data_IF_433588940845
#
_entry.id   IF_433588940845
#
_cell.length_a   1.000
_cell.length_b   1.000
_cell.length_c   1.000
_cell.angle_alpha   90.00
_cell.angle_beta   90.00
_cell.angle_gamma   90.00
#
_symmetry.space_group_name_H-M   'P 1'
#
loop_
_entity.id
_entity.type
_entity.pdbx_description
1 polymer ?
#
# COMPACT_ATOMS: atom_id res chain seq x y z
N UNK A 1 -8.90 29.86 -11.65
CA UNK A 1 -7.82 29.32 -11.64
C UNK A 1 -7.40 27.85 -11.97
N UNK A 2 -6.72 27.64 -13.16
CA UNK A 2 -6.37 26.56 -14.04
C UNK A 2 -5.81 24.81 -12.99
N UNK A 3 -6.46 23.68 -13.62
CA UNK A 3 -6.86 22.94 -12.82
C UNK A 3 -5.56 22.33 -11.87
N UNK A 4 -5.41 22.57 -10.67
CA UNK A 4 -4.26 22.24 -10.00
C UNK A 4 -3.65 21.35 -9.61
N UNK A 5 -5.08 20.52 -9.59
CA UNK A 5 -4.90 19.24 -9.08
C UNK A 5 -4.58 18.39 -9.67
N UNK A 6 -4.44 19.02 -11.61
CA UNK A 6 -3.99 18.03 -12.87
C UNK A 6 -1.63 18.15 -12.47
N UNK A 7 -1.44 19.08 -11.56
CA UNK A 7 -0.07 19.37 -11.29
C UNK A 7 0.18 18.71 -10.02
N UNK A 8 -0.85 18.52 -8.85
CA UNK A 8 -0.85 17.85 -8.21
C UNK A 8 -0.56 16.82 -7.93
N UNK A 9 -1.45 16.25 -8.55
CA UNK A 9 -1.79 14.56 -8.46
C UNK A 9 -0.47 13.84 -9.28
N UNK A 10 -0.21 14.67 -10.85
CA UNK A 10 0.50 14.01 -11.73
C UNK A 10 2.29 14.61 -10.86
N UNK A 11 2.42 15.20 -10.48
CA UNK A 11 3.69 14.97 -9.36
C UNK A 11 3.43 13.97 -8.24
N UNK A 12 2.72 14.40 -7.58
CA UNK A 12 1.96 13.24 -6.68
C UNK A 12 2.53 12.15 -6.95
N UNK A 13 1.90 11.00 -8.13
CA UNK A 13 1.94 9.83 -8.70
C UNK A 13 3.89 10.15 -9.01
N UNK A 14 4.45 10.57 -9.54
CA UNK A 14 5.78 10.49 -9.81
C UNK A 14 6.76 11.04 -8.55
N UNK A 15 6.64 11.24 -7.35
CA UNK A 15 7.60 10.81 -5.91
C UNK A 15 6.88 10.58 -5.46
N UNK A 16 5.77 9.11 -6.08
CA UNK A 16 5.46 7.99 -5.58
C UNK A 16 6.30 6.79 -5.70
N UNK A 17 7.34 7.02 -6.87
CA UNK A 17 8.31 5.88 -7.46
C UNK A 17 9.56 6.29 -6.85
N UNK A 18 9.78 7.43 -6.32
CA UNK A 18 10.90 8.10 -5.06
C UNK A 18 10.96 7.44 -3.75
N UNK A 19 11.82 6.26 -3.04
CA UNK A 19 12.10 6.22 -1.96
C UNK A 19 12.04 7.33 -1.16
N UNK A 20 11.43 7.19 0.28
CA UNK A 20 11.54 8.04 1.36
C UNK A 20 10.80 9.29 0.65
N UNK A 21 10.26 9.83 0.06
CA UNK A 21 9.57 10.99 -0.74
C UNK A 21 7.85 10.25 -0.93
N UNK A 22 7.74 9.25 -1.16
CA UNK A 22 6.52 8.84 -1.30
C UNK A 22 5.61 9.17 -0.17
N UNK A 23 6.24 9.71 0.82
CA UNK A 23 5.05 9.80 1.92
C UNK A 23 4.36 11.51 1.93
N UNK A 24 5.50 12.60 0.86
CA UNK A 24 4.60 13.45 0.62
C UNK A 24 3.60 13.38 -0.73
N UNK A 25 3.83 12.22 -1.40
CA UNK A 25 3.13 11.70 -2.53
C UNK A 25 2.21 11.45 -2.36
N UNK A 26 1.49 10.65 -1.43
CA UNK A 26 0.39 10.48 -0.71
C UNK A 26 -0.32 11.65 -0.07
N UNK A 27 0.09 12.61 -0.16
CA UNK A 27 -0.46 14.10 0.78
C UNK A 27 -0.86 14.77 -0.80
N UNK A 28 0.00 14.56 -1.86
CA UNK A 28 -0.50 15.32 -2.68
C UNK A 28 -1.26 14.48 -3.67
N UNK A 29 -1.33 13.55 -3.68
CA UNK A 29 -2.29 12.55 -4.76
C UNK A 29 -3.92 13.06 -3.77
N UNK A 30 -3.58 12.62 -2.71
CA UNK A 30 -5.09 12.88 -1.95
C UNK A 30 -5.89 14.36 -2.03
N UNK A 31 -4.78 15.56 -2.35
CA UNK A 31 -5.67 16.88 -2.27
C UNK A 31 -5.84 16.80 -3.68
N UNK A 32 -5.33 16.13 -4.65
CA UNK A 32 -5.70 16.00 -6.26
C UNK A 32 -7.14 15.67 -6.16
N UNK A 33 -7.43 14.48 -5.75
CA UNK A 33 -8.42 13.71 -5.71
C UNK A 33 -9.42 14.71 -4.95
N UNK A 34 -9.52 15.30 -3.95
CA UNK A 34 -10.59 16.66 -3.33
C UNK A 34 -10.56 17.26 -4.15
N UNK A 35 -9.49 18.29 -4.75
CA UNK A 35 -9.68 19.18 -5.14
C UNK A 35 -10.78 18.97 -6.56
N UNK A 36 -10.55 17.78 -7.21
CA UNK A 36 -11.05 17.21 -8.51
C UNK A 36 -12.61 16.87 -8.44
N UNK A 37 -13.06 16.15 -7.00
CA UNK A 37 -13.98 15.74 -6.69
C UNK A 37 -14.82 17.23 -6.58
N UNK A 38 -14.25 18.22 -5.31
CA UNK A 38 -15.06 19.29 -5.34
C UNK A 38 -15.54 20.46 -7.21
N UNK A 39 -14.11 20.56 -7.87
CA UNK A 39 -14.41 21.02 -8.91
C UNK A 39 -15.35 20.32 -10.28
N UNK A 40 -15.17 18.98 -9.87
CA UNK A 40 -16.18 18.04 -11.08
C UNK A 40 -17.65 17.54 -10.17
N UNK A 41 -17.79 18.12 -8.47
CA UNK A 41 -19.13 18.17 -8.34
C UNK A 41 -18.87 16.64 -7.96
N UNK A 42 -18.20 15.56 -8.04
CA UNK A 42 -18.56 14.13 -7.97
C UNK A 42 -17.63 13.78 -6.39
N UNK A 43 -18.82 13.62 -5.60
CA UNK A 43 -18.13 13.13 -3.85
C UNK A 43 -17.36 11.61 -3.90
N UNK A 44 -17.30 11.18 -4.99
CA UNK A 44 -16.56 9.59 -5.69
C UNK A 44 -15.20 9.81 -5.09
N UNK A 45 -14.64 11.10 -6.04
CA UNK A 45 -13.29 11.89 -5.70
C UNK A 45 -12.85 12.20 -4.27
N UNK A 46 -13.95 13.01 -3.78
CA UNK A 46 -13.97 13.50 -2.35
C UNK A 46 -13.31 12.30 -1.58
N UNK A 47 -14.31 11.77 -1.62
CA UNK A 47 -13.93 10.46 -0.73
C UNK A 47 -12.90 9.52 -1.07
N UNK A 48 -12.24 9.17 -2.14
CA UNK A 48 -10.98 8.84 -2.57
C UNK A 48 -10.29 9.51 -2.04
N UNK A 49 -9.80 10.91 -1.92
CA UNK A 49 -8.80 11.39 -1.33
C UNK A 49 -9.14 11.38 0.26
N UNK A 50 -10.05 11.72 0.85
CA UNK A 50 -10.30 11.82 2.20
C UNK A 50 -9.54 10.29 2.78
N UNK A 51 -10.07 9.09 2.25
CA UNK A 51 -9.31 7.73 2.69
C UNK A 51 -8.05 7.39 2.30
N UNK A 52 -7.44 8.41 1.42
CA UNK A 52 -5.99 8.67 1.53
C UNK A 52 -5.51 9.42 2.64
N UNK A 53 -5.91 10.38 2.66
CA UNK A 53 -5.61 10.67 4.16
C UNK A 53 -5.64 10.02 5.23
N UNK A 54 -6.70 9.21 5.39
CA UNK A 54 -6.92 8.46 6.82
C UNK A 54 -5.92 7.19 6.90
N UNK A 55 -6.04 6.64 5.56
CA UNK A 55 -4.96 5.66 5.76
C UNK A 55 -3.36 6.63 5.74
N UNK A 56 -2.98 7.10 5.34
CA UNK A 56 -1.58 7.97 5.03
C UNK A 56 -1.70 8.41 7.27
N UNK A 57 -2.88 8.79 7.51
CA UNK A 57 -2.99 8.63 9.10
C UNK A 57 -2.24 7.79 10.10
N UNK A 58 -3.07 7.05 9.76
CA UNK A 58 -3.13 5.54 10.37
C UNK A 58 -1.80 4.44 9.89
N UNK A 59 -1.24 5.23 8.84
CA UNK A 59 0.04 4.29 8.79
C UNK A 59 1.32 5.05 9.77
N UNK A 60 1.05 6.22 9.90
CA UNK A 60 2.10 6.89 10.78
C UNK A 60 1.53 6.45 12.58
N UNK A 61 0.30 6.48 12.42
CA UNK A 61 -0.22 5.33 13.80
C UNK A 61 0.63 4.25 13.94
N UNK A 62 0.84 2.90 12.94
CA UNK A 62 1.09 2.06 12.84
C UNK A 62 2.70 2.33 12.77
N UNK A 63 3.42 2.90 12.81
CA UNK A 63 4.56 3.43 12.75
C UNK A 63 5.14 4.13 13.86
N UNK A 64 4.21 4.20 14.85
CA UNK A 64 4.17 4.73 16.32
C UNK A 64 4.10 3.45 16.92
N UNK A 65 3.50 2.61 16.93
CA UNK A 65 3.03 1.36 17.42
C UNK A 65 3.95 0.81 17.43
N UNK A 66 4.94 0.52 16.37
CA UNK A 66 6.18 -0.21 16.29
C UNK A 66 6.92 0.06 17.09
N UNK A 67 7.42 1.57 16.99
CA UNK A 67 8.60 2.05 17.22
C UNK A 67 8.22 1.91 18.87
N UNK A 68 7.56 1.98 19.83
CA UNK A 68 6.99 1.99 21.14
C UNK A 68 7.17 0.73 21.65
N UNK A 69 7.96 -0.70 20.43
CA UNK A 69 8.01 -1.90 20.69
C UNK A 69 9.14 -2.58 21.13
N UNK A 70 10.26 -1.19 20.39
CA UNK A 70 11.75 -1.32 20.25
C UNK A 70 11.99 -2.32 20.99
N UNK A 71 12.01 -1.31 22.59
CA UNK A 71 12.40 -1.94 23.81
C UNK A 71 12.61 -3.23 24.21
N UNK A 72 10.95 -3.53 23.90
CA UNK A 72 10.32 -4.84 24.03
C UNK A 72 10.64 -6.68 23.32
N UNK A 73 11.42 -6.22 22.01
CA UNK A 73 12.51 -7.04 21.01
C UNK A 73 13.83 -7.18 21.13
N UNK A 74 14.20 -6.28 22.16
CA UNK A 74 15.76 -5.87 22.63
C UNK A 74 15.95 -7.75 23.09
N UNK A 75 17.17 -8.26 22.81
CA UNK A 75 17.37 -9.38 23.14
C UNK A 75 17.88 -9.27 24.86
N UNK A 76 17.07 -10.07 26.21
CA UNK A 76 17.41 -9.97 27.08
C UNK A 76 16.44 -8.87 28.07
N UNK A 77 15.52 -8.09 27.36
CA UNK A 77 14.64 -7.02 28.20
C UNK A 77 13.34 -8.17 28.27
N UNK A 78 12.88 -9.30 27.04
CA UNK A 78 11.68 -9.62 27.69
C UNK A 78 12.05 -10.76 28.79
N UNK A 79 12.61 -10.53 29.64
CA UNK A 79 12.72 -11.25 30.88
C UNK A 79 11.66 -11.36 31.40
N UNK A 80 10.54 -11.79 32.17
CA UNK A 80 9.79 -11.67 32.59
C UNK A 80 9.85 -11.03 33.98
N UNK A 81 9.88 -10.07 34.74
CA UNK A 81 9.66 -10.18 36.12
C UNK A 81 9.50 -11.04 36.87
N UNK A 82 10.37 -11.52 37.92
CA UNK A 82 10.37 -12.90 38.26
C UNK A 82 8.77 -13.04 39.28
N UNK A 83 7.81 -12.24 39.34
CA UNK A 83 7.00 -11.40 40.46
C UNK A 83 5.87 -11.60 39.33
N UNK A 84 5.05 -11.41 38.71
CA UNK A 84 4.06 -10.98 37.48
C UNK A 84 3.33 -13.00 37.63
N UNK A 85 2.41 -12.97 37.85
CA UNK A 85 1.39 -14.13 38.06
C UNK A 85 1.05 -14.61 37.30
N UNK A 86 1.38 -15.63 36.19
CA UNK A 86 1.30 -16.02 34.62
C UNK A 86 0.02 -15.82 33.79
N UNK A 87 -1.49 -15.59 34.81
CA UNK A 87 -2.71 -15.00 34.39
C UNK A 87 -2.63 -13.64 34.48
N UNK A 88 -1.58 -12.52 34.78
CA UNK A 88 -1.31 -11.39 34.69
C UNK A 88 -0.41 -11.21 33.15
N UNK A 89 0.41 -11.93 33.26
CA UNK A 89 1.19 -11.76 31.76
C UNK A 89 0.41 -12.52 30.54
N UNK A 90 -0.13 -13.63 30.83
CA UNK A 90 -1.55 -13.84 29.64
C UNK A 90 -2.34 -12.80 28.88
N UNK A 91 -2.62 -12.07 30.39
CA UNK A 91 -3.74 -10.94 29.72
C UNK A 91 -3.19 -9.67 29.48
N UNK A 92 -2.08 -9.52 29.44
CA UNK A 92 -1.19 -8.61 28.72
C UNK A 92 -0.97 -9.02 27.68
N UNK A 93 -0.39 -10.07 27.00
CA UNK A 93 0.14 -10.73 26.09
C UNK A 93 -1.60 -10.75 24.81
N UNK A 94 -2.40 -11.27 25.58
CA UNK A 94 -4.07 -11.14 24.48
C UNK A 94 -4.17 -9.49 24.34
N UNK A 95 -4.25 -8.94 25.65
CA UNK A 95 -4.37 -7.47 25.32
C UNK A 95 -3.29 -6.76 24.53
N UNK A 96 -1.99 -7.26 24.03
CA UNK A 96 -1.57 -6.74 23.30
C UNK A 96 -2.04 -7.34 21.84
N UNK A 97 -2.13 -8.79 21.64
CA UNK A 97 -2.46 -9.16 20.61
C UNK A 97 -3.87 -8.43 19.92
N UNK A 98 -4.71 -8.45 20.97
CA UNK A 98 -6.03 -7.67 20.49
C UNK A 98 -5.77 -6.29 19.99
N UNK A 99 -4.79 -5.95 20.45
CA UNK A 99 -4.18 -4.33 19.89
C UNK A 99 -4.08 -4.19 18.34
N UNK A 100 -3.55 -5.33 18.04
CA UNK A 100 -2.91 -5.52 16.40
C UNK A 100 -3.93 -6.07 15.50
N UNK A 101 -4.69 -7.05 16.30
CA UNK A 101 -5.76 -7.78 15.17
C UNK A 101 -6.60 -6.51 14.82
N UNK A 102 -7.07 -5.83 16.00
CA UNK A 102 -7.96 -4.62 15.76
C UNK A 102 -7.62 -3.74 14.92
N UNK A 103 -6.14 -2.89 14.78
CA UNK A 103 -5.76 -2.21 14.05
C UNK A 103 -5.71 -2.47 12.25
N UNK A 104 -5.22 -4.01 12.37
CA UNK A 104 -4.87 -4.94 11.09
C UNK A 104 -6.48 -4.88 10.40
N UNK A 105 -7.16 -5.31 11.61
CA UNK A 105 -8.16 -5.42 10.67
C UNK A 105 -9.00 -3.72 10.38
N UNK A 106 -8.74 -3.29 11.16
CA UNK A 106 -9.05 -1.68 10.61
C UNK A 106 -8.45 -0.86 9.36
N UNK A 107 -7.32 -1.46 8.81
CA UNK A 107 -6.87 -1.29 8.04
C UNK A 107 -7.03 -2.08 6.61
N UNK A 108 -7.30 -3.23 6.78
CA UNK A 108 -7.69 -3.54 6.22
C UNK A 108 -8.91 -3.45 5.32
N UNK A 109 -9.56 -2.93 6.21
CA UNK A 109 -11.30 -2.68 5.62
C UNK A 109 -11.28 -1.49 5.42
N UNK A 110 -10.18 -0.34 6.08
CA UNK A 110 -10.05 1.03 4.90
C UNK A 110 -9.45 1.23 4.14
N UNK A 111 -7.98 0.35 3.75
CA UNK A 111 -7.67 -0.14 2.86
C UNK A 111 -7.99 -0.77 1.54
N UNK A 112 -9.30 -1.70 1.89
CA UNK A 112 -9.94 -2.24 1.13
C UNK A 112 -10.62 -0.94 0.80
N UNK A 113 -11.71 -0.05 1.30
CA UNK A 113 -12.43 0.98 0.76
C UNK A 113 -11.53 1.68 -0.22
N UNK A 114 -10.81 2.59 0.23
CA UNK A 114 -10.04 3.37 -0.11
C UNK A 114 -9.22 2.41 -2.12
N UNK A 115 -9.23 1.19 -1.80
CA UNK A 115 -8.67 0.29 -3.15
C UNK A 115 -10.05 0.73 -4.23
N UNK A 116 -11.08 0.44 -3.75
CA UNK A 116 -12.23 0.23 -4.16
C UNK A 116 -12.66 1.68 -4.91
N UNK A 117 -12.35 2.79 -4.08
CA UNK A 117 -12.57 3.71 -4.31
C UNK A 117 -12.02 4.71 -5.31
N UNK A 118 -10.30 4.34 -5.21
CA UNK A 118 -9.23 4.35 -6.14
C UNK A 118 -9.42 4.46 -7.45
N UNK A 119 -10.04 3.23 -7.79
CA UNK A 119 -9.97 2.50 -9.01
C UNK A 119 -11.46 2.65 -9.27
N UNK A 120 -12.55 2.75 -8.78
CA UNK A 120 -14.00 3.72 -9.33
C UNK A 120 -13.40 5.02 -9.43
N UNK A 121 -12.94 6.20 -8.90
CA UNK A 121 -12.32 7.03 -9.53
C UNK A 121 -11.49 7.05 -10.27
N UNK A 122 -10.62 6.09 -11.21
CA UNK A 122 -10.19 6.06 -11.90
C UNK A 122 -11.13 6.27 -13.53
N UNK A 123 -11.87 5.25 -13.35
CA UNK A 123 -13.38 5.01 -14.21
C UNK A 123 -13.78 6.45 -14.28
N UNK A 124 -14.32 6.51 -13.62
CA UNK A 124 -14.97 8.13 -13.32
C UNK A 124 -14.41 9.42 -13.92
N UNK A 125 -12.99 9.25 -13.42
CA UNK A 125 -12.27 10.26 -14.28
C UNK A 125 -12.04 10.39 -15.79
N UNK A 126 -11.84 8.92 -16.29
CA UNK A 126 -11.91 8.69 -17.58
C UNK A 126 -13.03 8.79 -18.37
N UNK A 127 -14.42 9.22 -17.78
CA UNK A 127 -15.86 9.31 -18.59
C UNK A 127 -15.92 10.99 -18.24
N UNK A 128 -15.03 11.99 -17.44
CA UNK A 128 -15.71 13.31 -17.53
C UNK A 128 -14.62 13.81 -18.03
N UNK A 129 -13.49 13.13 -17.83
CA UNK A 129 -12.23 14.03 -19.07
C UNK A 129 -12.29 13.61 -20.18
N UNK A 130 -12.55 12.27 -20.55
CA UNK A 130 -13.18 11.78 -21.75
C UNK A 130 -11.44 11.18 -22.07
N UNK A 131 -10.70 11.48 -20.88
CA UNK A 131 -9.19 10.76 -20.87
C UNK A 131 -8.87 9.16 -20.71
N UNK A 132 -8.77 8.35 -21.95
CA UNK A 132 -8.07 6.90 -21.71
C UNK A 132 -6.84 6.99 -21.02
N UNK A 133 -6.26 7.58 -20.38
CA UNK A 133 -5.11 6.99 -19.45
C UNK A 133 -5.46 6.41 -17.97
N UNK A 134 -6.53 7.58 -17.99
CA UNK A 134 -7.33 7.19 -16.46
C UNK A 134 -7.55 5.80 -16.44
N UNK A 135 -8.51 5.39 -18.01
CA UNK A 135 -8.90 3.99 -17.76
C UNK A 135 -8.09 2.91 -17.43
N UNK A 136 -6.83 3.38 -18.43
CA UNK A 136 -5.73 2.19 -18.46
C UNK A 136 -5.46 2.20 -17.09
N UNK A 137 -5.12 3.02 -16.09
CA UNK A 137 -4.55 3.40 -15.02
C UNK A 137 -5.46 2.30 -14.19
N UNK A 138 -6.86 2.57 -14.28
CA UNK A 138 -7.84 1.85 -13.60
C UNK A 138 -7.32 0.05 -13.77
N UNK A 139 -7.68 0.01 -15.03
CA UNK A 139 -7.59 -1.11 -15.41
C UNK A 139 -6.38 -2.38 -14.63
N UNK A 140 -5.15 -1.62 -14.85
CA UNK A 140 -3.77 -1.99 -14.49
C UNK A 140 -3.95 -2.31 -13.13
N UNK A 141 -4.59 -1.22 -12.24
CA UNK A 141 -4.40 -1.78 -10.74
C UNK A 141 -5.47 -3.03 -10.51
N UNK A 142 -6.55 -3.15 -11.70
CA UNK A 142 -7.61 -4.30 -11.14
C UNK A 142 -6.52 -5.47 -11.36
N UNK A 143 -5.74 -5.68 -12.55
CA UNK A 143 -5.07 -6.41 -12.73
C UNK A 143 -3.30 -6.80 -11.89
N UNK A 144 -3.47 -5.89 -11.24
CA UNK A 144 -1.98 -5.96 -9.99
C UNK A 144 -2.47 -6.48 -8.96
N UNK A 145 -4.49 -6.45 -8.57
CA UNK A 145 -4.79 -6.89 -7.31
C UNK A 145 -4.87 -8.73 -7.59
N UNK A 146 -5.76 -8.80 -8.65
CA UNK A 146 -5.43 -9.98 -9.18
C UNK A 146 -4.27 -10.63 -9.49
N UNK A 147 -3.28 -10.54 -9.61
CA UNK A 147 -1.67 -10.92 -9.98
C UNK A 147 -1.12 -10.85 -8.19
N UNK A 148 -1.69 -10.13 -7.58
CA UNK A 148 -1.31 -10.10 -5.77
C UNK A 148 -1.80 -11.18 -5.18
N UNK A 149 -3.12 -11.37 -5.42
CA UNK A 149 -4.28 -12.38 -4.37
C UNK A 149 -3.61 -13.78 -5.40
N UNK A 150 -3.15 -13.81 -6.45
CA UNK A 150 -2.84 -15.22 -7.36
C UNK A 150 -1.28 -15.69 -6.21
N UNK A 151 -0.50 -14.28 -5.97
CA UNK A 151 0.99 -14.56 -5.68
C UNK A 151 1.26 -15.23 -4.38
N UNK A 152 -0.07 -15.03 -3.57
CA UNK A 152 -0.39 -15.19 -1.85
C UNK A 152 0.01 -16.76 -2.25
N UNK A 153 -0.99 -17.60 -2.98
CA UNK A 153 -1.12 -19.29 -3.08
C UNK A 153 -0.29 -19.96 -4.01
N UNK A 154 0.42 -19.13 -4.72
CA UNK A 154 1.96 -19.73 -5.46
C UNK A 154 2.98 -19.33 -4.29
N UNK A 155 3.22 -18.29 -3.53
CA UNK A 155 4.16 -18.22 -2.18
C UNK A 155 4.16 -19.51 -1.58
N UNK A 156 2.79 -19.66 -0.95
CA UNK A 156 2.74 -20.62 0.00
C UNK A 156 3.37 -21.96 -0.36
N UNK A 157 2.53 -22.49 -1.90
CA UNK A 157 2.82 -23.53 -2.09
C UNK A 157 4.45 -23.86 -2.88
N UNK A 158 5.22 -22.41 -2.69
CA UNK A 158 6.92 -22.46 -3.51
C UNK A 158 7.26 -22.75 -2.18
N UNK A 159 6.97 -22.00 -0.95
CA UNK A 159 7.70 -22.64 0.70
C UNK A 159 7.39 -23.63 1.01
N UNK A 160 6.34 -24.10 1.03
CA UNK A 160 6.06 -25.86 1.22
C UNK A 160 6.78 -26.94 0.60
N UNK A 161 6.70 -26.75 -0.74
CA UNK A 161 7.28 -27.65 -1.58
C UNK A 161 8.78 -27.65 -1.61
N UNK A 162 9.63 -26.90 -0.78
CA UNK A 162 10.88 -26.71 -0.07
C UNK A 162 11.49 -26.42 1.35
N UNK A 163 10.71 -27.22 1.95
CA UNK A 163 11.32 -27.50 3.54
C UNK A 163 12.49 -27.59 3.72
N UNK A 164 13.45 -28.50 2.74
CA UNK A 164 14.88 -28.70 3.17
C UNK A 164 15.66 -27.17 2.73
N UNK A 165 15.26 -26.39 2.10
CA UNK A 165 15.91 -25.58 2.25
C UNK A 165 15.94 -24.49 3.39
N UNK A 166 15.02 -24.51 4.20
CA UNK A 166 14.85 -23.82 5.16
C UNK A 166 15.91 -24.68 6.65
N UNK A 167 16.25 -25.69 6.44
CA UNK A 167 16.96 -27.04 7.32
C UNK A 167 18.63 -26.83 7.08
N UNK A 168 18.98 -26.27 6.63
CA UNK A 168 20.80 -25.99 5.82
C UNK A 168 20.96 -24.37 6.31
N UNK A 169 21.16 -23.91 7.08
CA UNK A 169 21.80 -22.73 7.37
C UNK A 169 23.65 -23.22 7.76
N UNK A 170 24.35 -23.62 6.60
CA UNK A 170 25.16 -24.07 6.52
C UNK A 170 25.99 -22.66 6.05
N UNK A 171 27.06 -22.01 6.64
CA UNK A 171 27.98 -20.77 5.97
C UNK A 171 28.21 -20.64 4.55
N UNK A 172 28.56 -21.36 4.26
CA UNK A 172 29.36 -21.92 3.01
C UNK A 172 28.78 -22.17 1.26
N UNK A 173 27.08 -22.16 2.19
CA UNK A 173 26.42 -22.55 0.75
C UNK A 173 25.43 -21.29 0.16
N UNK A 174 25.50 -20.30 1.16
CA UNK A 174 24.19 -19.57 1.66
C UNK A 174 23.81 -18.36 0.46
N UNK A 175 24.73 -17.79 -0.38
CA UNK A 175 24.55 -16.64 -1.21
C UNK A 175 24.20 -17.13 -1.98
N UNK A 176 24.26 -17.88 -3.01
CA UNK A 176 23.64 -18.16 -4.52
C UNK A 176 22.04 -19.19 -4.21
N UNK A 177 21.94 -20.34 -2.70
CA UNK A 177 20.81 -20.54 -2.75
C UNK A 177 20.31 -20.04 -2.83
N UNK A 178 20.32 -18.66 -1.59
CA UNK A 178 18.96 -17.87 -1.12
C UNK A 178 18.47 -17.24 -1.80
N UNK A 179 19.61 -16.33 -2.59
CA UNK A 179 18.99 -15.57 -3.61
C UNK A 179 17.94 -16.10 -4.62
N UNK A 180 18.55 -16.96 -5.29
CA UNK A 180 17.65 -18.38 -6.05
C UNK A 180 16.46 -18.43 -5.21
N UNK A 181 16.09 -19.09 -4.15
CA UNK A 181 14.78 -19.00 -3.40
C UNK A 181 14.22 -17.84 -3.16
N UNK A 182 14.55 -16.62 -2.66
CA UNK A 182 14.12 -15.45 -3.28
C UNK A 182 13.69 -15.20 -3.75
N UNK A 183 14.23 -14.92 -5.42
CA UNK A 183 13.44 -14.96 -6.63
C UNK A 183 12.73 -15.87 -6.88
N UNK A 184 12.73 -17.39 -6.34
CA UNK A 184 11.59 -18.16 -6.78
C UNK A 184 10.35 -17.97 -5.78
N UNK A 185 10.46 -17.69 -5.10
CA UNK A 185 9.15 -17.07 -4.04
C UNK A 185 8.71 -15.63 -4.25
N UNK A 186 9.69 -14.17 -5.07
CA UNK A 186 9.27 -13.46 -5.20
C UNK A 186 8.67 -13.20 -6.53
N UNK A 187 8.79 -13.95 -7.54
CA UNK A 187 9.06 -13.93 -8.94
C UNK A 187 7.12 -13.64 -9.38
N UNK A 188 6.23 -14.16 -8.40
CA UNK A 188 4.86 -13.80 -8.47
C UNK A 188 4.96 -12.32 -8.43
N UNK A 189 5.27 -11.76 -7.17
CA UNK A 189 4.79 -10.41 -6.80
C UNK A 189 5.63 -9.40 -7.48
N UNK A 190 7.07 -9.83 -8.35
CA UNK A 190 7.83 -9.20 -9.10
C UNK A 190 6.85 -8.32 -10.54
N UNK A 191 5.57 -9.65 -10.97
CA UNK A 191 5.09 -9.40 -11.90
C UNK A 191 3.64 -8.22 -11.17
N UNK A 192 3.15 -8.40 -10.11
CA UNK A 192 2.18 -7.14 -9.22
C UNK A 192 3.03 -6.39 -9.29
N UNK A 193 4.07 -6.08 -9.17
CA UNK A 193 4.72 -4.80 -8.70
C UNK A 193 5.33 -4.23 -9.83
N UNK A 194 5.41 -4.76 -11.16
CA UNK A 194 5.80 -4.23 -12.48
C UNK A 194 4.20 -3.74 -13.03
N UNK A 195 3.08 -4.32 -13.02
CA UNK A 195 1.79 -3.97 -12.82
C UNK A 195 1.39 -2.52 -12.35
N UNK A 196 1.42 -2.81 -11.24
CA UNK A 196 1.51 -1.40 -9.88
C UNK A 196 2.15 -0.49 -10.31
N UNK A 197 3.78 -0.15 -10.76
CA UNK A 197 4.49 0.93 -11.56
C UNK A 197 3.79 0.76 -12.84
N UNK A 198 3.40 0.42 -13.31
CA UNK A 198 2.84 0.65 -15.34
C UNK A 198 1.68 1.29 -14.72
N UNK A 199 0.79 0.93 -13.88
CA UNK A 199 -0.64 1.29 -13.16
C UNK A 199 -0.21 2.99 -12.93
N UNK A 200 0.66 3.25 -11.69
CA UNK A 200 1.36 4.52 -11.30
C UNK A 200 1.83 5.65 -12.54
N UNK A 201 2.19 4.74 -13.76
CA UNK A 201 2.95 6.00 -14.91
C UNK A 201 1.71 6.42 -15.31
N UNK A 202 0.58 5.74 -15.78
CA UNK A 202 -0.48 5.75 -16.51
C UNK A 202 -1.26 6.85 -15.59
N UNK A 203 -1.33 6.61 -14.03
CA UNK A 203 -1.69 7.60 -13.45
C UNK A 203 -0.98 9.25 -13.75
N UNK A 204 0.27 9.31 -14.05
CA UNK A 204 1.26 10.27 -14.34
C UNK A 204 1.05 10.90 -15.19
N UNK A 205 0.67 10.00 -16.48
CA UNK A 205 0.14 10.63 -17.61
C UNK A 205 -1.23 11.05 -18.17
N UNK A 206 -2.01 10.37 -16.89
CA UNK A 206 -3.64 10.93 -17.00
C UNK A 206 -3.76 12.23 -16.14
N UNK A 207 -2.82 12.59 -14.78
CA UNK A 207 -3.07 13.90 -14.44
C UNK A 207 -3.00 14.52 -15.34
N UNK A 208 -1.80 14.68 -16.00
CA UNK A 208 -1.09 15.67 -16.65
C UNK A 208 -1.39 15.99 -18.02
N UNK A 209 -2.45 14.98 -18.53
CA UNK A 209 -3.30 14.89 -19.51
C UNK A 209 -4.85 15.42 -19.77
N UNK A 210 -5.22 15.52 -18.31
CA UNK A 210 -6.42 16.95 -18.14
C UNK A 210 -6.47 17.74 -18.74
N UNK A 211 -7.70 17.75 -20.22
CA UNK A 211 -8.11 19.28 -20.28
C UNK A 211 -8.04 20.54 -19.56
N UNK A 212 -7.12 21.46 -19.70
CA UNK A 212 -7.42 22.87 -19.34
C UNK A 212 -8.75 23.53 -19.38
N UNK A 213 -9.03 24.26 -18.82
CA UNK A 213 -10.61 24.93 -18.70
C UNK A 213 -10.17 26.12 -19.91
N UNK A 214 -11.16 25.73 -20.98
CA UNK A 214 -11.08 26.98 -22.18
C UNK A 214 -11.43 28.38 -21.70
N UNK A 215 -10.66 29.25 -21.22
CA UNK A 215 -11.08 30.56 -21.06
C UNK A 215 -11.96 31.12 -21.86
N UNK A 216 -13.34 30.93 -20.86
CA UNK A 216 -14.77 32.05 -21.92
C UNK A 216 -14.47 32.71 -20.92
#
# INVERSE_FOLDING_TARGET
>A
MGRAYKWLGGIGYILMLIPYVNFIALILIAIAWIMMGRDTKQTLFTVTGILMIIMFAMSIAVVGVLFTMIPGFMPGTMRPPAEVPPMEFLKKIFAFTGIFVAMGLTLAIIGLAELIAEIASHFRASKIFQNTWFKVGGWLRIATIIMAVIAIPIMILTVMSAPEMFRGILPSMMVGNIFALIMRILWPMLIAAILGLLATIFSIIAFFTIPEETAT
#
